data_IF_907733749076
#
_entry.id   IF_907733749076
#
_cell.length_a   1.000
_cell.length_b   1.000
_cell.length_c   1.000
_cell.angle_alpha   90.00
_cell.angle_beta   90.00
_cell.angle_gamma   90.00
#
_symmetry.space_group_name_H-M   'P 1'
#
loop_
_entity.id
_entity.type
_entity.pdbx_description
1 polymer ?
#
# COMPACT_ATOMS: atom_id res chain seq x y z
N UNK A 1 -27.27 7.03 4.67
CA UNK A 1 -26.31 7.67 5.05
C UNK A 1 -26.14 8.50 5.87
N UNK A 2 -24.67 8.09 7.21
CA UNK A 2 -24.81 9.33 8.03
C UNK A 2 -23.84 10.31 7.76
N UNK A 3 -24.69 11.58 6.74
CA UNK A 3 -24.14 12.98 7.01
C UNK A 3 -23.56 13.17 8.38
N UNK A 4 -22.16 13.89 8.17
CA UNK A 4 -21.27 14.07 9.24
C UNK A 4 -21.60 15.81 9.01
N UNK A 5 -20.95 17.01 9.66
CA UNK A 5 -20.33 18.29 9.56
C UNK A 5 -18.55 17.60 9.72
N UNK A 6 -18.16 18.59 8.98
CA UNK A 6 -16.68 18.69 8.53
C UNK A 6 -16.02 18.77 10.37
N UNK A 7 -16.83 19.34 11.34
CA UNK A 7 -16.56 19.54 12.35
C UNK A 7 -16.24 17.97 13.28
N UNK A 8 -17.06 17.26 12.70
CA UNK A 8 -16.74 15.99 13.51
C UNK A 8 -15.93 14.92 13.02
N UNK A 9 -15.28 14.98 11.99
CA UNK A 9 -14.01 14.60 11.29
C UNK A 9 -12.69 14.16 12.16
N UNK A 10 -12.72 14.96 12.96
CA UNK A 10 -11.40 14.94 14.03
C UNK A 10 -11.84 13.98 15.11
N UNK A 11 -13.11 14.50 16.06
CA UNK A 11 -13.06 14.01 17.65
C UNK A 11 -13.67 12.56 17.20
N UNK A 12 -14.62 12.07 15.82
CA UNK A 12 -14.77 11.06 15.54
C UNK A 12 -13.84 10.05 15.19
N UNK A 13 -12.68 10.65 14.28
CA UNK A 13 -12.00 9.57 14.09
C UNK A 13 -10.85 9.35 15.40
N UNK A 14 -10.36 10.45 16.38
CA UNK A 14 -10.07 10.16 17.55
C UNK A 14 -10.67 8.72 18.55
N UNK A 15 -12.23 9.13 18.69
CA UNK A 15 -12.69 8.27 19.26
C UNK A 15 -13.11 6.83 19.39
N UNK A 16 -13.20 6.82 17.07
CA UNK A 16 -13.17 5.49 17.19
C UNK A 16 -12.06 4.50 15.55
N UNK A 17 -11.15 5.23 15.44
CA UNK A 17 -9.98 4.78 14.85
C UNK A 17 -8.48 4.56 15.63
N UNK A 18 -7.61 3.48 15.22
CA UNK A 18 -6.93 3.04 15.67
C UNK A 18 -5.34 3.66 14.61
N UNK A 19 -4.40 4.25 15.23
CA UNK A 19 -3.49 4.98 14.23
C UNK A 19 -2.16 4.40 13.98
N UNK A 20 -2.13 3.99 12.83
CA UNK A 20 -0.85 3.32 13.00
C UNK A 20 0.89 4.22 12.67
N UNK A 21 1.32 3.42 13.28
CA UNK A 21 2.61 3.99 14.23
C UNK A 21 2.77 5.43 15.07
N UNK A 22 1.78 5.46 15.56
CA UNK A 22 1.55 6.33 16.70
C UNK A 22 0.95 5.38 17.79
N UNK A 23 1.66 6.60 19.46
CA UNK A 23 0.94 6.04 20.44
C UNK A 23 -0.31 6.98 20.30
N UNK A 24 -1.29 5.81 20.62
CA UNK A 24 -3.18 6.26 20.62
C UNK A 24 -3.11 7.37 21.10
N UNK A 25 -2.46 7.90 22.48
CA UNK A 25 -2.45 9.68 23.45
C UNK A 25 -1.94 10.50 22.84
N UNK A 26 -1.16 10.08 21.74
CA UNK A 26 -0.35 11.63 21.24
C UNK A 26 -0.29 11.81 19.84
N UNK A 27 -1.38 11.62 19.20
CA UNK A 27 -2.05 11.42 17.61
C UNK A 27 -2.29 13.10 17.41
N UNK A 28 -1.78 13.59 16.33
CA UNK A 28 -2.55 15.24 16.06
C UNK A 28 -3.20 15.16 14.62
N UNK A 29 -4.31 14.26 14.26
CA UNK A 29 -4.18 14.17 12.68
C UNK A 29 -4.34 15.14 11.97
N UNK A 30 -4.28 15.31 11.04
CA UNK A 30 -5.07 16.70 9.75
C UNK A 30 -6.38 16.20 9.78
N UNK A 31 -7.79 16.13 9.95
CA UNK A 31 -8.62 16.35 8.85
C UNK A 31 -9.05 16.53 7.95
N UNK A 32 -8.67 15.88 6.76
CA UNK A 32 -8.60 16.32 5.20
C UNK A 32 -9.96 15.62 4.93
N UNK A 33 -10.85 16.72 4.31
CA UNK A 33 -11.78 16.97 3.31
C UNK A 33 -12.33 16.76 1.81
N UNK A 34 -11.08 17.48 1.40
CA UNK A 34 -10.93 17.21 -0.10
C UNK A 34 -9.54 17.34 -0.67
N UNK A 35 -9.25 16.64 -1.54
CA UNK A 35 -8.03 16.83 -2.27
C UNK A 35 -8.42 16.64 -4.33
N UNK A 36 -7.16 17.83 -4.60
CA UNK A 36 -7.26 17.77 -5.98
C UNK A 36 -6.11 17.87 -6.39
N UNK A 37 -5.32 17.24 -7.85
CA UNK A 37 -4.04 17.59 -8.13
C UNK A 37 -3.30 17.51 -7.53
N UNK A 38 -2.20 18.71 -7.50
CA UNK A 38 -1.01 18.57 -6.02
C UNK A 38 -1.54 19.20 -4.48
N UNK A 39 -2.55 19.03 -4.26
CA UNK A 39 -3.15 19.80 -3.07
C UNK A 39 -4.14 19.04 -2.60
N UNK A 40 -4.21 19.40 -1.09
CA UNK A 40 -5.52 19.05 -0.27
C UNK A 40 -5.66 19.63 0.81
N UNK A 41 -7.22 20.07 1.22
CA UNK A 41 -7.64 21.04 2.33
C UNK A 41 -8.45 19.94 3.69
N UNK A 42 -7.95 20.65 4.43
CA UNK A 42 -8.69 20.34 5.73
C UNK A 42 -9.87 20.67 6.10
N UNK A 43 -10.12 19.93 6.95
CA UNK A 43 -12.06 20.85 7.51
C UNK A 43 -12.22 22.23 7.59
N UNK A 44 -11.47 23.13 8.06
CA UNK A 44 -11.61 24.33 7.81
C UNK A 44 -10.88 25.10 6.77
N UNK A 45 -11.02 24.31 5.59
CA UNK A 45 -10.45 24.96 4.51
C UNK A 45 -9.09 25.34 4.37
N UNK A 46 -8.12 25.34 5.00
CA UNK A 46 -6.78 25.62 4.63
C UNK A 46 -6.19 24.68 3.55
N UNK A 47 -5.32 24.70 3.07
CA UNK A 47 -4.82 24.22 1.88
C UNK A 47 -3.19 23.81 1.79
N UNK A 48 -2.97 22.83 1.67
CA UNK A 48 -1.44 22.53 1.90
C UNK A 48 -1.11 21.92 0.32
N UNK A 49 -0.22 21.92 -0.44
CA UNK A 49 1.07 21.27 -0.85
C UNK A 49 1.39 19.96 -1.03
N UNK A 50 1.16 18.73 -1.26
CA UNK A 50 1.33 17.70 -1.53
C UNK A 50 3.26 17.41 -1.99
N UNK A 51 3.85 17.81 -1.04
CA UNK A 51 5.35 17.46 -1.52
C UNK A 51 5.83 16.28 -0.97
N UNK A 52 5.15 15.27 -1.03
CA UNK A 52 5.40 13.68 -0.37
C UNK A 52 4.76 12.45 -1.58
N UNK A 53 3.82 13.87 -2.38
CA UNK A 53 2.45 12.24 -2.73
C UNK A 53 1.75 11.68 -1.97
N UNK A 54 1.54 11.71 -0.55
CA UNK A 54 1.25 11.31 0.23
C UNK A 54 2.11 10.02 1.38
N UNK A 55 2.12 9.23 0.94
CA UNK A 55 2.96 7.97 1.00
C UNK A 55 3.90 7.48 -0.33
N UNK A 56 4.41 8.58 -1.04
CA UNK A 56 4.98 8.46 -2.45
C UNK A 56 4.05 7.40 -3.45
N UNK A 57 2.93 7.31 -3.23
CA UNK A 57 1.80 6.99 -4.24
C UNK A 57 1.25 7.52 -5.08
N UNK A 58 0.50 8.94 -5.09
CA UNK A 58 -0.22 9.75 -5.58
C UNK A 58 0.30 10.00 -6.57
N UNK A 59 0.70 9.27 -7.50
CA UNK A 59 1.73 9.97 -8.86
C UNK A 59 1.29 10.56 -9.31
N UNK A 60 0.14 10.50 -9.93
CA UNK A 60 -0.44 10.98 -11.12
C UNK A 60 -1.60 12.43 -10.47
N UNK A 61 -1.24 13.04 -8.93
CA UNK A 61 -2.00 13.51 -8.38
C UNK A 61 -3.59 12.66 -8.39
N UNK A 62 -4.31 13.66 -7.30
CA UNK A 62 -5.01 13.50 -6.49
C UNK A 62 -6.67 13.67 -7.56
N UNK A 63 -7.67 13.16 -7.51
CA UNK A 63 -8.81 12.83 -8.77
C UNK A 63 -9.12 12.92 -9.70
N UNK A 64 -7.58 12.22 -10.10
CA UNK A 64 -7.92 12.25 -11.86
C UNK A 64 -9.16 11.60 -12.47
N UNK A 65 -9.69 12.35 -12.78
CA UNK A 65 -10.90 12.14 -13.60
C UNK A 65 -11.43 10.59 -14.69
N UNK A 66 -10.29 10.46 -15.07
CA UNK A 66 -9.91 9.48 -15.82
C UNK A 66 -9.85 8.04 -15.10
N UNK A 67 -9.35 8.19 -13.92
CA UNK A 67 -9.30 6.43 -12.68
C UNK A 67 -10.54 6.54 -12.70
N UNK A 68 -11.25 7.92 -11.52
CA UNK A 68 -12.63 7.70 -11.45
C UNK A 68 -13.49 7.19 -11.80
N UNK A 69 -13.79 7.73 -13.63
CA UNK A 69 -14.73 7.05 -14.22
C UNK A 69 -14.66 5.67 -14.76
N UNK A 70 -13.24 5.34 -14.79
CA UNK A 70 -12.76 4.09 -14.87
C UNK A 70 -13.49 2.57 -13.94
N UNK A 71 -13.03 3.49 -12.46
CA UNK A 71 -13.62 2.60 -11.19
C UNK A 71 -14.98 2.76 -11.35
N UNK A 72 -15.47 3.72 -11.34
CA UNK A 72 -17.34 4.01 -11.81
C UNK A 72 -17.59 2.81 -12.68
N UNK A 73 -17.38 3.27 -13.73
CA UNK A 73 -17.69 2.08 -15.28
C UNK A 73 -17.43 0.68 -14.60
N UNK A 74 -16.03 0.21 -14.37
CA UNK A 74 -16.44 -1.13 -13.76
C UNK A 74 -16.86 -1.82 -12.64
N UNK A 75 -17.13 -0.87 -11.55
CA UNK A 75 -17.83 -1.47 -10.54
C UNK A 75 -19.68 -1.53 -11.12
N UNK A 76 -19.84 -0.84 -12.28
CA UNK A 76 -20.81 -1.11 -12.51
C UNK A 76 -21.41 -2.34 -13.15
N UNK A 77 -20.28 -3.09 -13.99
CA UNK A 77 -20.44 -4.28 -14.62
C UNK A 77 -20.07 -5.25 -13.56
N UNK A 78 -18.84 -4.89 -13.29
CA UNK A 78 -18.27 -6.50 -12.04
C UNK A 78 -17.28 -5.98 -11.03
N UNK A 79 -17.87 -5.95 -9.73
CA UNK A 79 -16.71 -5.47 -9.06
C UNK A 79 -15.95 -6.12 -8.36
N UNK A 80 -16.02 -7.58 -8.23
CA UNK A 80 -15.34 -8.77 -7.99
C UNK A 80 -15.31 -10.14 -8.63
N UNK A 81 -14.40 -10.53 -9.37
CA UNK A 81 -14.42 -12.20 -9.72
C UNK A 81 -13.34 -12.88 -8.52
N UNK A 82 -13.46 -14.09 -8.34
CA UNK A 82 -12.67 -14.86 -7.82
C UNK A 82 -11.52 -15.38 -8.57
N UNK A 83 -10.20 -15.78 -7.59
CA UNK A 83 -9.12 -15.91 -8.88
C UNK A 83 -9.03 -16.66 -10.03
N UNK A 84 -10.24 -17.91 -10.04
CA UNK A 84 -9.97 -18.68 -11.07
C UNK A 84 -10.66 -18.57 -12.50
N UNK A 85 -10.99 -16.76 -12.54
CA UNK A 85 -11.82 -15.99 -13.32
C UNK A 85 -10.70 -15.51 -14.09
N UNK A 86 -11.27 -14.99 -15.13
CA UNK A 86 -10.27 -13.95 -15.99
C UNK A 86 -11.34 -12.91 -16.01
N UNK A 87 -10.56 -11.35 -16.08
CA UNK A 87 -11.40 -10.29 -16.32
C UNK A 87 -10.93 -9.65 -17.45
N UNK A 88 -11.62 -8.52 -18.09
CA UNK A 88 -10.49 -7.75 -19.38
C UNK A 88 -9.81 -7.00 -18.53
N UNK A 89 -10.07 -6.15 -17.64
CA UNK A 89 -8.66 -5.62 -16.59
C UNK A 89 -7.50 -6.53 -16.39
N UNK A 90 -7.66 -7.48 -15.78
CA UNK A 90 -6.45 -8.47 -15.53
C UNK A 90 -6.08 -8.75 -16.80
N UNK A 91 -6.55 -8.90 -17.97
CA UNK A 91 -5.72 -9.21 -18.90
C UNK A 91 -5.18 -7.81 -19.49
N UNK A 92 -5.87 -6.88 -19.79
CA UNK A 92 -5.48 -5.69 -20.35
C UNK A 92 -3.92 -5.26 -19.39
N UNK A 93 -4.24 -5.15 -17.63
CA UNK A 93 -3.08 -4.52 -17.08
C UNK A 93 -1.66 -5.84 -17.54
N UNK A 94 -2.32 -7.05 -17.47
CA UNK A 94 -0.77 -7.95 -17.66
C UNK A 94 0.01 -7.77 -18.74
N UNK A 95 -0.84 -7.13 -19.97
CA UNK A 95 -0.46 -7.07 -21.63
C UNK A 95 0.72 -5.31 -21.28
N UNK A 96 -0.15 -4.62 -21.10
CA UNK A 96 0.42 -3.09 -20.85
C UNK A 96 1.73 -2.88 -19.30
N UNK A 97 1.83 -3.95 -18.52
CA UNK A 97 2.87 -4.59 -17.70
C UNK A 97 4.35 -5.05 -18.25
N UNK A 98 3.65 -6.18 -19.52
CA UNK A 98 4.57 -6.48 -20.12
C UNK A 98 5.59 -5.96 -21.09
N UNK A 99 4.91 -4.64 -21.71
CA UNK A 99 5.69 -3.80 -22.67
C UNK A 99 6.35 -2.92 -21.92
N UNK A 100 6.37 -2.65 -20.57
CA UNK A 100 7.07 -2.08 -19.63
C UNK A 100 8.11 -2.46 -18.64
N UNK A 101 8.18 -3.52 -18.11
CA UNK A 101 9.26 -4.14 -17.08
C UNK A 101 10.63 -4.80 -18.18
N UNK A 102 11.44 -4.94 -17.54
CA UNK A 102 12.46 -5.09 -17.99
C UNK A 102 12.98 -6.73 -18.71
N UNK A 103 13.95 -6.73 -19.75
CA UNK A 103 13.93 -8.12 -20.08
C UNK A 103 13.08 -8.88 -20.58
N UNK A 104 12.49 -10.11 -19.98
CA UNK A 104 11.38 -11.06 -20.02
C UNK A 104 10.27 -11.31 -19.20
N UNK A 105 10.41 -10.39 -17.81
CA UNK A 105 9.31 -10.74 -17.59
C UNK A 105 8.08 -10.30 -17.72
N UNK A 106 7.34 -11.39 -18.29
CA UNK A 106 5.75 -11.12 -18.69
C UNK A 106 4.66 -12.01 -18.11
N UNK A 107 5.03 -12.87 -16.80
CA UNK A 107 4.07 -13.01 -15.63
C UNK A 107 3.53 -11.87 -14.79
N UNK A 108 2.73 -12.27 -14.46
CA UNK A 108 2.09 -11.06 -13.13
C UNK A 108 1.23 -11.72 -11.73
N UNK A 109 2.10 -11.93 -10.90
CA UNK A 109 0.51 -12.09 -9.73
C UNK A 109 -0.01 -10.47 -9.05
N UNK A 110 -1.19 -10.69 -8.96
CA UNK A 110 -1.76 -9.45 -8.60
C UNK A 110 -1.79 -9.68 -6.92
N UNK A 111 -1.81 -8.44 -6.18
CA UNK A 111 -1.76 -8.39 -4.64
C UNK A 111 -2.70 -7.20 -4.01
N UNK A 112 -2.85 -6.91 -3.00
CA UNK A 112 -3.21 -5.79 -2.49
C UNK A 112 -2.89 -4.48 -2.77
N UNK A 113 -1.45 -4.97 -1.80
CA UNK A 113 -0.15 -3.81 -1.70
C UNK A 113 1.16 -4.43 -1.86
N UNK A 114 1.80 -3.60 -1.27
CA UNK A 114 3.40 -3.63 -1.33
C UNK A 114 3.95 -5.26 0.00
N UNK A 115 3.06 -4.90 1.21
CA UNK A 115 3.68 -6.22 1.98
C UNK A 115 3.55 -7.43 1.91
N UNK A 116 2.15 -7.81 0.84
CA UNK A 116 1.52 -9.10 0.69
C UNK A 116 1.99 -9.63 -0.76
N UNK A 117 2.95 -8.63 -1.59
CA UNK A 117 3.52 -8.26 -2.67
C UNK A 117 4.86 -9.62 -2.53
N UNK A 118 5.11 -8.47 -1.74
CA UNK A 118 6.79 -9.34 -0.81
C UNK A 118 6.74 -10.60 -0.05
N UNK A 119 5.21 -10.83 0.38
CA UNK A 119 4.99 -12.41 1.18
C UNK A 119 5.12 -13.24 0.32
N UNK A 120 4.25 -12.94 -0.96
CA UNK A 120 4.22 -14.10 -2.16
C UNK A 120 6.00 -14.01 -2.85
N UNK A 121 6.64 -12.64 -3.12
CA UNK A 121 7.76 -12.84 -3.23
C UNK A 121 8.42 -13.90 -2.74
N UNK A 122 8.75 -14.24 -1.11
CA UNK A 122 9.50 -14.70 -0.55
C UNK A 122 9.03 -16.29 -0.92
N UNK A 123 8.20 -16.39 -0.94
CA UNK A 123 6.97 -18.34 -0.87
C UNK A 123 7.95 -18.53 -1.89
N UNK A 124 7.85 -17.88 -3.71
CA UNK A 124 8.08 -17.79 -5.27
C UNK A 124 9.41 -18.35 -4.55
N UNK A 125 10.45 -17.04 -4.09
CA UNK A 125 11.57 -17.67 -4.19
C UNK A 125 12.62 -18.94 -3.75
N UNK A 126 11.46 -19.34 -2.31
CA UNK A 126 11.68 -20.17 -1.41
C UNK A 126 11.86 -21.49 -2.16
N UNK A 127 10.13 -21.53 -2.88
CA UNK A 127 9.66 -22.24 -3.35
C UNK A 127 10.69 -23.06 -5.00
N UNK A 128 10.87 -22.41 -5.56
CA UNK A 128 11.69 -22.21 -6.66
C UNK A 128 13.30 -22.58 -6.18
N UNK A 129 14.22 -22.02 -5.50
CA UNK A 129 15.29 -22.27 -5.09
C UNK A 129 15.61 -23.80 -4.55
N UNK A 130 14.44 -23.96 -3.57
CA UNK A 130 14.34 -24.83 -1.99
C UNK A 130 15.51 -24.39 -1.23
N UNK A 131 16.13 -23.32 -1.16
CA UNK A 131 16.61 -22.44 -0.12
C UNK A 131 15.75 -21.66 1.02
N UNK A 132 16.07 -21.66 2.12
CA UNK A 132 15.55 -21.06 3.19
C UNK A 132 15.69 -19.56 3.60
N UNK A 133 16.84 -19.44 3.42
CA UNK A 133 17.37 -17.93 3.90
C UNK A 133 17.24 -16.84 2.64
N UNK A 134 16.57 -15.56 3.34
CA UNK A 134 16.29 -14.66 2.73
C UNK A 134 17.33 -13.47 3.31
N UNK A 135 18.16 -12.75 2.14
CA UNK A 135 19.35 -11.86 2.71
C UNK A 135 18.58 -10.41 2.58
N UNK A 136 18.21 -9.10 3.54
CA UNK A 136 17.58 -7.70 3.32
C UNK A 136 18.59 -6.65 3.81
N UNK A 137 18.90 -5.72 3.72
CA UNK A 137 19.49 -4.99 3.53
C UNK A 137 19.11 -3.95 5.19
N UNK A 138 19.68 -3.45 6.17
CA UNK A 138 19.55 -3.04 7.68
C UNK A 138 18.84 -1.72 6.69
N UNK A 139 19.20 -0.68 5.78
CA UNK A 139 18.76 0.17 5.48
C UNK A 139 17.43 -0.05 4.29
N UNK A 140 16.13 -0.63 4.90
CA UNK A 140 15.05 -0.83 4.01
C UNK A 140 13.91 -0.90 4.71
N UNK A 141 12.90 -0.75 3.77
CA UNK A 141 11.29 -0.94 3.98
C UNK A 141 10.81 -2.05 3.04
N UNK A 142 10.17 -3.25 3.80
CA UNK A 142 9.76 -4.32 2.88
C UNK A 142 8.26 -4.61 3.48
N UNK A 143 7.24 -3.55 4.21
CA UNK A 143 6.36 -3.52 4.09
C UNK A 143 6.12 -4.12 6.29
N UNK A 144 5.07 -4.13 6.83
CA UNK A 144 4.25 -4.40 8.02
C UNK A 144 3.50 -5.13 8.21
N UNK A 145 3.09 -6.99 7.48
CA UNK A 145 2.80 -7.93 7.62
C UNK A 145 4.12 -8.49 8.05
N UNK A 146 3.54 -10.11 8.82
CA UNK A 146 4.57 -10.54 9.56
C UNK A 146 6.33 -10.85 8.80
N UNK A 147 6.31 -11.81 7.63
CA UNK A 147 6.99 -11.49 6.80
C UNK A 147 7.64 -10.40 6.26
N UNK A 148 7.03 -9.70 5.56
CA UNK A 148 7.32 -8.37 5.26
C UNK A 148 7.87 -7.43 6.04
N UNK A 149 7.88 -7.27 7.17
CA UNK A 149 8.55 -6.53 8.66
C UNK A 149 9.44 -7.52 8.96
N UNK A 150 9.82 -8.86 8.77
CA UNK A 150 10.80 -9.35 8.91
C UNK A 150 12.06 -8.77 7.67
N UNK A 151 11.65 -8.73 6.85
CA UNK A 151 12.74 -8.37 6.13
C UNK A 151 13.12 -6.80 6.14
N UNK A 152 12.14 -5.99 6.25
CA UNK A 152 12.23 -4.44 7.00
C UNK A 152 13.41 -4.48 7.76
N UNK A 153 14.64 -3.73 7.39
CA UNK A 153 16.02 -3.26 7.88
C UNK A 153 15.70 -2.63 9.35
N UNK A 154 14.84 -1.16 9.51
CA UNK A 154 14.89 -0.14 9.67
C UNK A 154 14.19 -0.58 11.63
N UNK A 155 14.70 0.62 12.50
CA UNK A 155 14.04 0.13 13.55
C UNK A 155 12.29 -0.15 14.08
N UNK A 156 11.41 -0.20 12.97
CA UNK A 156 10.36 -0.43 12.81
C UNK A 156 10.17 -1.90 13.34
N UNK A 157 10.94 -3.27 13.00
CA UNK A 157 11.19 -4.31 13.31
C UNK A 157 11.68 -4.58 14.52
N UNK A 158 12.46 -3.51 15.21
CA UNK A 158 12.88 -4.24 16.30
C UNK A 158 11.97 -4.58 17.58
N UNK A 159 10.42 -4.21 17.67
CA UNK A 159 9.91 -4.60 19.16
C UNK A 159 9.40 -5.52 18.62
N UNK A 160 9.25 -6.61 16.97
CA UNK A 160 8.72 -7.67 17.05
C UNK A 160 9.33 -8.71 16.42
N UNK A 161 10.74 -9.23 17.04
CA UNK A 161 12.14 -9.93 16.74
C UNK A 161 11.72 -10.35 18.00
N UNK A 162 12.45 -12.05 17.85
CA UNK A 162 12.70 -12.60 16.79
C UNK A 162 11.26 -13.46 16.16
N UNK A 163 10.15 -13.41 16.41
CA UNK A 163 8.75 -13.38 16.31
C UNK A 163 8.37 -13.77 15.24
N UNK A 164 8.86 -12.79 13.72
CA UNK A 164 8.16 -12.48 12.62
C UNK A 164 7.96 -13.91 11.82
N UNK A 165 9.32 -13.95 11.43
CA UNK A 165 9.48 -14.84 10.04
C UNK A 165 10.81 -15.49 10.21
N UNK A 166 11.25 -16.76 10.64
CA UNK A 166 12.78 -16.90 10.83
C UNK A 166 13.62 -17.15 9.26
N UNK A 167 14.55 -16.98 8.87
CA UNK A 167 15.60 -17.34 7.85
C UNK A 167 15.88 -15.90 7.23
N UNK A 168 15.41 -14.78 7.79
CA UNK A 168 15.85 -13.64 7.43
C UNK A 168 17.28 -13.28 7.62
N UNK A 169 18.48 -12.82 6.86
CA UNK A 169 19.84 -12.14 7.24
C UNK A 169 19.44 -10.88 6.99
N UNK A 170 20.35 -10.35 7.72
CA UNK A 170 20.29 -8.78 7.52
C UNK A 170 21.92 -8.41 7.17
N UNK A 171 22.21 -7.56 5.92
CA UNK A 171 23.71 -7.31 6.26
C UNK A 171 23.65 -5.64 5.86
N UNK A 172 24.73 -5.43 6.10
CA UNK A 172 25.45 -3.65 5.80
C UNK A 172 25.44 -3.72 4.29
N UNK A 173 25.33 -2.43 3.43
CA UNK A 173 26.11 -2.35 2.14
C UNK A 173 27.60 -2.10 2.40
#
# INVERSE_FOLDING_TARGET
MIDIPDSDILPLSLEHSFWTWSAQGSVSPIPVKRAKGVYFWDADDKRYLDFNSMMMCVNIGHGDERVIEAIAEQARQLVFAAPLMTTKPRAVLGKMLSEITPGDLNHFFFTSGGADANENAIKLARAFTGKHKILARYRSYHGATAGAMSLTGDPRRLAWEPNLMPGVVHFLD
#
